data_IF_025972822407
#
_entry.id   IF_025972822407
#
_cell.length_a   1.000
_cell.length_b   1.000
_cell.length_c   1.000
_cell.angle_alpha   90.00
_cell.angle_beta   90.00
_cell.angle_gamma   90.00
#
_symmetry.space_group_name_H-M   'P 1'
#
loop_
_entity.id
_entity.type
_entity.pdbx_description
1 polymer ?
#
# COMPACT_ATOMS: atom_id res chain seq x y z
N UNK A 1 31.16 20.87 63.86
CA UNK A 1 30.13 20.57 64.21
C UNK A 1 28.49 21.11 64.27
N UNK A 2 28.03 20.66 63.27
CA UNK A 2 26.37 20.69 63.32
C UNK A 2 26.18 19.84 62.53
N UNK A 3 25.73 18.13 62.96
CA UNK A 3 24.86 17.78 62.47
C UNK A 3 23.57 17.61 61.89
N UNK A 4 22.82 17.31 60.51
CA UNK A 4 21.27 16.94 60.67
C UNK A 4 21.42 16.16 59.18
N UNK A 5 20.92 14.74 59.57
CA UNK A 5 20.43 13.77 58.53
C UNK A 5 19.35 14.33 58.15
N UNK A 6 18.56 14.14 56.55
CA UNK A 6 17.34 13.99 56.28
C UNK A 6 17.59 12.54 55.01
N UNK A 7 16.65 11.69 55.50
CA UNK A 7 16.53 10.58 55.12
C UNK A 7 15.49 10.29 53.44
N UNK A 8 15.73 9.43 53.21
CA UNK A 8 15.31 8.34 52.07
C UNK A 8 13.63 8.01 52.48
N UNK A 9 12.66 8.60 51.19
CA UNK A 9 11.62 8.42 50.93
C UNK A 9 10.86 7.56 49.78
N UNK A 10 11.20 6.38 49.79
CA UNK A 10 10.90 5.26 48.77
C UNK A 10 9.28 5.32 48.96
N UNK A 11 8.38 4.76 47.99
CA UNK A 11 6.83 5.03 47.88
C UNK A 11 7.06 3.36 48.27
N UNK A 12 6.67 3.06 49.78
CA UNK A 12 6.12 2.03 49.42
C UNK A 12 4.33 1.83 49.24
N UNK A 13 3.86 1.39 47.70
CA UNK A 13 3.14 0.61 47.67
C UNK A 13 2.38 -0.07 48.39
N UNK A 14 1.83 -0.15 49.54
CA UNK A 14 0.74 -1.11 50.53
C UNK A 14 0.01 -2.04 49.81
N UNK A 15 0.06 -3.16 49.79
CA UNK A 15 -0.86 -4.22 49.40
C UNK A 15 -2.30 -3.41 50.18
N UNK A 16 -3.58 -4.08 49.65
CA UNK A 16 -4.57 -3.97 50.44
C UNK A 16 -5.37 -4.88 49.58
N UNK A 17 -5.64 -5.90 50.01
CA UNK A 17 -6.36 -7.27 49.43
C UNK A 17 -7.77 -6.97 49.53
N UNK A 18 -9.05 -6.53 48.79
CA UNK A 18 -10.71 -6.79 49.27
C UNK A 18 -11.52 -7.27 48.07
N UNK A 19 -12.12 -8.40 47.90
CA UNK A 19 -12.69 -8.86 46.80
C UNK A 19 -13.80 -7.98 46.38
N UNK A 20 -14.24 -8.14 45.34
CA UNK A 20 -15.88 -7.66 45.30
C UNK A 20 -16.49 -6.95 43.92
N UNK A 21 -16.65 -7.95 43.23
CA UNK A 21 -17.10 -7.11 42.03
C UNK A 21 -16.18 -7.59 40.88
N UNK A 22 -15.83 -9.16 40.21
CA UNK A 22 -15.95 -9.28 38.65
C UNK A 22 -17.21 -8.78 37.88
N UNK A 23 -17.02 -7.37 37.28
CA UNK A 23 -18.26 -6.97 36.59
C UNK A 23 -17.33 -6.96 34.96
N UNK A 24 -17.23 -7.77 34.57
CA UNK A 24 -17.36 -7.90 33.00
C UNK A 24 -16.48 -6.70 32.42
N UNK A 25 -15.24 -6.54 32.30
CA UNK A 25 -14.32 -6.13 31.31
C UNK A 25 -15.26 -6.93 30.18
N UNK A 26 -16.49 -6.63 29.34
CA UNK A 26 -16.72 -7.09 28.72
C UNK A 26 -15.37 -6.87 27.12
N UNK A 27 -15.41 -8.29 26.41
CA UNK A 27 -14.83 -8.50 25.35
C UNK A 27 -15.32 -7.05 24.42
N UNK A 28 -14.78 -6.21 24.44
CA UNK A 28 -14.65 -5.23 22.91
C UNK A 28 -14.14 -6.35 22.14
N UNK A 29 -14.77 -7.64 21.56
CA UNK A 29 -14.71 -8.28 20.53
C UNK A 29 -14.44 -7.37 19.66
N UNK A 30 -13.32 -7.07 19.09
CA UNK A 30 -12.89 -6.49 17.62
C UNK A 30 -13.87 -7.47 16.60
N UNK A 31 -14.84 -7.03 16.06
CA UNK A 31 -15.79 -7.14 15.37
C UNK A 31 -14.91 -7.85 14.34
N UNK A 32 -13.86 -8.71 13.99
CA UNK A 32 -12.99 -9.71 12.87
C UNK A 32 -14.31 -10.10 12.54
N UNK A 33 -15.22 -9.77 11.82
CA UNK A 33 -16.17 -10.58 11.31
C UNK A 33 -15.16 -11.59 10.35
N UNK A 34 -15.47 -12.84 10.09
CA UNK A 34 -14.42 -13.96 9.39
C UNK A 34 -14.98 -13.49 7.85
N UNK A 35 -14.16 -13.13 7.16
CA UNK A 35 -14.60 -12.50 5.32
C UNK A 35 -15.12 -12.99 4.66
N UNK A 36 -15.98 -13.23 4.63
CA UNK A 36 -16.87 -14.21 3.36
C UNK A 36 -15.98 -14.67 2.09
N UNK A 37 -15.86 -15.63 1.71
CA UNK A 37 -14.77 -15.62 0.13
C UNK A 37 -15.79 -15.34 -0.84
N UNK A 38 -16.87 -14.56 -0.54
CA UNK A 38 -17.80 -14.08 -1.55
C UNK A 38 -17.42 -12.81 -1.27
N UNK A 39 -17.21 -11.95 -0.34
CA UNK A 39 -17.08 -10.40 -0.13
C UNK A 39 -15.93 -9.92 -1.11
N UNK A 40 -16.20 -9.32 -2.06
CA UNK A 40 -15.68 -8.84 -2.95
C UNK A 40 -14.36 -7.80 -2.26
N UNK A 41 -13.41 -8.07 -2.72
CA UNK A 41 -11.89 -7.83 -2.03
C UNK A 41 -11.83 -6.43 -2.30
N UNK A 42 -10.76 -5.77 -1.40
CA UNK A 42 -10.58 -4.24 -1.64
C UNK A 42 -10.40 -4.29 -3.77
N UNK A 43 -11.20 -3.38 -3.97
CA UNK A 43 -10.81 -3.01 -5.64
C UNK A 43 -9.70 -2.63 -5.43
N UNK A 44 -8.88 -3.30 -7.19
CA UNK A 44 -7.39 -2.67 -7.21
C UNK A 44 -7.41 -1.69 -7.17
N UNK A 45 -5.81 -0.90 -6.86
CA UNK A 45 -5.86 0.27 -6.90
C UNK A 45 -4.39 0.54 -7.80
N UNK A 46 -4.51 1.55 -8.54
CA UNK A 46 -3.43 1.73 -9.31
C UNK A 46 -2.93 2.92 -10.63
N UNK A 47 -1.81 2.90 -10.99
CA UNK A 47 -1.54 3.79 -11.98
C UNK A 47 -1.80 2.98 -13.35
N UNK A 48 -2.71 4.15 -14.05
CA UNK A 48 -2.99 3.84 -15.50
C UNK A 48 -1.72 4.52 -16.43
N UNK A 49 -0.73 4.08 -17.24
CA UNK A 49 0.42 4.18 -17.92
C UNK A 49 -0.51 4.38 -19.33
N UNK A 50 -0.57 5.35 -20.22
CA UNK A 50 -1.05 5.54 -21.58
C UNK A 50 -0.20 6.92 -21.77
N UNK A 51 0.19 6.56 -22.87
CA UNK A 51 1.06 7.32 -23.97
C UNK A 51 0.38 9.20 -24.15
N UNK A 52 -0.93 8.42 -24.00
CA UNK A 52 -1.80 10.09 -24.51
C UNK A 52 -1.95 10.67 -22.40
N UNK A 53 -1.56 10.51 -21.38
CA UNK A 53 -1.07 10.27 -20.32
C UNK A 53 0.17 11.35 -20.59
N UNK A 54 1.10 10.85 -21.28
CA UNK A 54 2.10 11.26 -20.95
C UNK A 54 2.74 12.01 -22.78
N UNK A 55 1.61 12.69 -22.78
CA UNK A 55 1.48 14.02 -23.45
C UNK A 55 2.04 13.57 -25.37
N UNK A 56 1.95 11.98 -25.68
CA UNK A 56 2.60 12.15 -27.25
C UNK A 56 1.01 11.41 -28.08
N UNK A 57 -0.08 11.32 -27.14
CA UNK A 57 -1.50 10.81 -27.58
C UNK A 57 -1.69 9.52 -28.27
N UNK A 58 -0.82 8.48 -28.08
CA UNK A 58 -1.22 7.11 -28.99
C UNK A 58 -1.32 5.80 -28.25
N UNK A 59 -1.32 5.75 -26.49
CA UNK A 59 -1.20 4.47 -25.92
C UNK A 59 0.17 4.19 -26.19
N UNK A 60 0.78 2.76 -25.27
CA UNK A 60 1.65 1.88 -25.81
C UNK A 60 1.06 0.99 -27.15
N UNK A 61 1.66 0.75 -27.86
CA UNK A 61 1.85 -0.40 -28.30
C UNK A 61 2.06 -1.76 -28.11
N UNK A 62 1.40 -3.00 -28.54
CA UNK A 62 0.80 -4.09 -27.99
C UNK A 62 2.74 -4.22 -27.83
N UNK A 63 3.47 -4.31 -29.18
CA UNK A 63 5.04 -4.70 -28.86
C UNK A 63 5.75 -3.99 -27.45
N UNK A 64 5.20 -3.02 -27.54
CA UNK A 64 6.20 -1.93 -26.02
C UNK A 64 5.63 -2.19 -24.47
N UNK A 65 4.15 -2.77 -24.67
CA UNK A 65 3.59 -3.52 -23.57
C UNK A 65 3.94 -4.61 -23.34
N UNK A 66 4.32 -5.32 -24.55
CA UNK A 66 4.94 -7.03 -23.65
C UNK A 66 5.98 -6.98 -23.39
N UNK A 67 6.72 -5.87 -24.34
CA UNK A 67 8.16 -5.64 -23.49
C UNK A 67 8.41 -5.27 -22.10
N UNK A 68 7.42 -4.68 -21.73
CA UNK A 68 7.33 -3.96 -20.25
C UNK A 68 7.44 -5.02 -19.28
N UNK A 69 8.12 -4.23 -17.70
CA UNK A 69 8.29 -5.26 -17.20
C UNK A 69 8.31 -4.25 -15.60
N UNK A 70 7.86 -4.72 -14.39
CA UNK A 70 7.72 -3.74 -13.39
C UNK A 70 8.92 -4.53 -11.87
N UNK A 71 10.11 -3.66 -12.07
CA UNK A 71 10.59 -4.35 -10.62
C UNK A 71 10.13 -3.59 -9.61
N UNK A 72 9.74 -4.59 -8.40
CA UNK A 72 9.41 -3.79 -7.03
C UNK A 72 10.50 -4.43 -5.63
N UNK A 73 10.58 -3.05 -4.99
CA UNK A 73 11.44 -3.10 -4.35
C UNK A 73 11.19 -2.37 -3.03
N UNK A 74 12.10 -3.22 -2.11
CA UNK A 74 11.74 -3.04 -0.36
C UNK A 74 11.92 -1.68 0.38
N UNK A 75 12.87 -1.47 -0.82
CA UNK A 75 13.82 -0.12 -0.13
C UNK A 75 12.55 1.39 -0.70
N UNK A 76 12.28 2.64 -0.01
CA UNK A 76 11.60 4.10 -1.00
C UNK A 76 12.06 4.24 -2.03
N UNK A 77 13.42 3.82 -1.65
CA UNK A 77 15.13 4.64 -2.53
C UNK A 77 15.43 3.90 -3.73
N UNK A 78 14.40 2.56 -4.08
CA UNK A 78 14.57 1.40 -5.39
C UNK A 78 15.81 0.67 -4.74
N UNK A 79 16.63 0.94 -3.21
CA UNK A 79 16.96 -0.08 -2.70
C UNK A 79 16.31 -1.79 -2.49
N UNK A 80 17.15 -3.18 -2.87
CA UNK A 80 16.43 -3.82 -2.08
C UNK A 80 15.57 -4.81 -3.58
N UNK A 81 15.84 -5.21 -4.56
CA UNK A 81 14.63 -5.59 -5.49
C UNK A 81 14.22 -6.87 -4.84
N UNK A 82 12.97 -6.91 -5.19
CA UNK A 82 12.39 -8.36 -4.32
C UNK A 82 12.01 -9.01 -5.39
N UNK A 83 11.01 -8.71 -6.79
CA UNK A 83 11.11 -9.88 -7.78
C UNK A 83 10.39 -8.77 -8.88
N UNK A 84 10.54 -9.15 -10.34
CA UNK A 84 10.36 -9.02 -11.34
C UNK A 84 9.04 -9.35 -12.05
N UNK A 85 7.63 -8.02 -12.47
CA UNK A 85 6.68 -8.72 -12.76
C UNK A 85 6.43 -8.24 -14.46
N UNK A 86 5.99 -9.29 -15.27
CA UNK A 86 5.98 -8.89 -16.66
C UNK A 86 4.50 -8.75 -16.66
N UNK A 87 4.42 -7.97 -17.94
CA UNK A 87 2.57 -7.24 -18.30
C UNK A 87 1.90 -8.62 -19.21
N UNK A 88 1.33 -8.73 -18.66
CA UNK A 88 0.08 -9.94 -19.75
C UNK A 88 -0.85 -9.44 -20.39
N UNK A 89 -1.57 -10.09 -21.33
CA UNK A 89 -2.85 -9.27 -22.09
C UNK A 89 -4.49 -10.15 -21.43
N UNK A 90 -4.34 -10.31 -20.17
CA UNK A 90 -5.39 -11.17 -19.61
C UNK A 90 -5.11 -10.72 -18.28
N UNK A 91 -6.33 -9.84 -17.52
CA UNK A 91 -6.21 -9.68 -16.44
C UNK A 91 -6.90 -10.61 -15.21
N UNK A 92 -6.27 -11.03 -14.74
CA UNK A 92 -6.48 -12.59 -14.11
C UNK A 92 -6.58 -12.10 -12.60
N UNK A 93 -7.34 -12.30 -11.66
CA UNK A 93 -7.70 -11.35 -10.53
C UNK A 93 -6.03 -12.79 -9.57
N UNK A 94 -5.55 -11.79 -8.37
CA UNK A 94 -5.38 -10.39 -8.60
C UNK A 94 -4.20 -10.44 -9.31
N UNK A 95 -4.00 -9.76 -10.57
CA UNK A 95 -3.25 -9.47 -11.23
C UNK A 95 -2.68 -7.53 -10.73
N UNK A 96 -1.16 -7.34 -10.39
CA UNK A 96 -0.59 -6.27 -9.96
C UNK A 96 0.14 -5.64 -11.38
N UNK A 97 -0.16 -6.52 -12.18
CA UNK A 97 0.51 -5.55 -13.86
C UNK A 97 0.28 -6.38 -15.20
N UNK A 98 -0.62 -5.72 -16.20
CA UNK A 98 -1.41 -5.89 -17.09
C UNK A 98 -1.68 -5.15 -18.07
N UNK A 99 -1.55 -4.95 -19.31
CA UNK A 99 -1.79 -4.13 -20.49
C UNK A 99 -3.45 -4.45 -20.97
N UNK A 100 -4.04 -3.61 -21.02
CA UNK A 100 -5.60 -3.66 -21.91
C UNK A 100 -5.75 -2.14 -22.41
N UNK A 101 -6.05 -2.16 -23.79
CA UNK A 101 -6.68 -1.28 -24.51
C UNK A 101 -5.81 -0.10 -24.63
N UNK A 102 -4.28 -0.66 -25.20
CA UNK A 102 -3.10 0.63 -25.07
C UNK A 102 -2.90 1.27 -23.51
N UNK A 103 -2.74 0.69 -22.38
CA UNK A 103 -3.02 0.81 -21.06
C UNK A 103 -2.54 -0.10 -20.41
N UNK A 104 -1.42 0.45 -19.27
CA UNK A 104 -0.32 -0.71 -18.64
C UNK A 104 -0.80 -0.31 -17.28
N UNK A 105 -1.63 -0.71 -16.69
CA UNK A 105 -2.08 -0.60 -14.82
C UNK A 105 -1.06 -1.37 -14.52
N UNK A 106 -1.00 -0.82 -13.63
CA UNK A 106 -0.26 -1.14 -12.37
C UNK A 106 -0.75 -0.83 -10.63
N UNK A 107 -0.83 -2.03 -10.59
CA UNK A 107 -1.78 -1.96 -9.29
C UNK A 107 -0.96 -2.36 -8.43
N UNK A 108 -1.05 -1.56 -6.44
CA UNK A 108 -0.67 -1.65 -5.88
C UNK A 108 -1.37 -2.94 -4.37
N UNK A 109 -0.55 -3.39 -4.21
CA UNK A 109 -1.18 -4.26 -3.05
C UNK A 109 -1.78 -3.85 -1.92
N UNK A 110 -3.24 -3.89 -1.27
CA UNK A 110 -4.04 -3.30 -0.65
C UNK A 110 -3.38 -3.77 0.92
N UNK A 111 -1.62 -4.37 1.32
CA UNK A 111 -1.36 -4.68 2.31
C UNK A 111 -0.14 -4.31 2.63
N UNK A 112 0.14 -2.67 4.06
CA UNK A 112 1.35 -2.95 4.38
C UNK A 112 1.77 -3.71 5.37
N UNK A 113 2.24 -4.83 5.20
CA UNK A 113 3.30 -5.51 5.67
C UNK A 113 4.58 -5.44 5.69
N UNK A 114 5.17 -5.83 6.54
CA UNK A 114 6.70 -4.98 6.32
C UNK A 114 7.63 -6.02 5.37
N UNK A 115 6.77 -6.95 4.47
CA UNK A 115 7.41 -7.66 3.30
C UNK A 115 7.04 -7.17 1.96
N UNK A 116 5.86 -6.04 1.99
CA UNK A 116 5.43 -5.51 0.63
C UNK A 116 6.20 -4.17 -0.14
N UNK A 117 6.20 -4.00 -1.04
CA UNK A 117 7.06 -3.18 -1.84
C UNK A 117 7.20 -1.68 -1.60
N UNK A 118 7.68 -0.84 -1.21
CA UNK A 118 7.71 0.42 -1.22
C UNK A 118 7.84 1.29 -2.10
N UNK A 119 8.43 1.04 -3.06
CA UNK A 119 8.56 1.29 -4.57
C UNK A 119 8.64 0.52 -5.64
N UNK A 120 8.35 0.84 -6.73
CA UNK A 120 8.19 0.36 -7.92
C UNK A 120 8.94 1.42 -8.84
N UNK A 121 9.65 0.31 -10.20
CA UNK A 121 10.44 0.75 -11.69
C UNK A 121 9.19 0.04 -12.63
N UNK A 122 8.92 0.94 -13.52
CA UNK A 122 8.78 0.54 -14.57
C UNK A 122 9.19 0.67 -15.19
N UNK A 123 9.83 -0.30 -16.36
CA UNK A 123 10.67 -0.76 -17.56
C UNK A 123 9.70 -1.14 -18.62
N UNK A 124 9.86 -0.03 -20.09
CA UNK A 124 9.43 -0.66 -20.98
C UNK A 124 10.36 0.03 -22.20
N UNK A 125 11.63 -1.37 -22.46
CA UNK A 125 12.32 -1.12 -23.35
C UNK A 125 12.30 -0.99 -24.46
N UNK A 126 11.16 -1.20 -25.12
CA UNK A 126 11.18 -0.91 -26.59
C UNK A 126 10.82 0.42 -26.89
N UNK A 127 10.19 1.05 -25.94
CA UNK A 127 10.32 2.66 -25.84
C UNK A 127 10.93 2.93 -25.48
N UNK A 128 12.16 2.70 -24.77
CA UNK A 128 12.96 3.48 -24.40
C UNK A 128 12.40 4.59 -23.01
N UNK A 129 11.74 4.03 -22.28
CA UNK A 129 10.70 4.57 -20.64
C UNK A 129 11.35 3.81 -19.95
N UNK A 130 11.23 4.38 -18.45
CA UNK A 130 11.31 3.98 -17.52
C UNK A 130 10.25 5.27 -16.84
N UNK A 131 9.71 4.64 -15.34
CA UNK A 131 9.06 5.36 -14.29
C UNK A 131 9.33 5.07 -13.03
N UNK A 132 10.12 5.66 -12.53
CA UNK A 132 10.22 5.39 -11.13
C UNK A 132 8.64 5.99 -10.05
N UNK A 133 8.21 4.64 -9.51
CA UNK A 133 7.07 5.31 -8.42
C UNK A 133 7.80 4.88 -7.05
N UNK A 134 7.55 6.04 -6.42
CA UNK A 134 7.73 5.55 -4.80
C UNK A 134 6.74 6.53 -3.59
N UNK A 135 7.08 6.32 -2.31
CA UNK A 135 6.23 7.11 -1.67
C UNK A 135 4.52 6.81 -2.05
N UNK A 136 4.34 5.82 -2.24
CA UNK A 136 3.01 5.11 -2.26
C UNK A 136 2.44 5.16 -0.99
N UNK A 137 1.22 5.76 -0.87
CA UNK A 137 0.72 5.71 0.24
C UNK A 137 -0.87 5.23 -0.34
N UNK A 138 -1.62 4.39 0.64
CA UNK A 138 -2.52 3.84 0.06
C UNK A 138 -3.56 3.93 1.36
N UNK A 139 -4.63 5.53 1.55
CA UNK A 139 -5.36 5.30 2.82
C UNK A 139 -7.15 4.22 2.64
N UNK A 140 -6.79 3.32 3.57
CA UNK A 140 -8.34 2.49 3.45
C UNK A 140 -9.60 3.24 4.07
N UNK A 141 -10.62 3.28 3.53
CA UNK A 141 -12.01 3.42 4.24
C UNK A 141 -12.79 2.02 4.41
N UNK A 142 -14.03 1.90 4.32
CA UNK A 142 -15.00 1.51 5.09
C UNK A 142 -14.85 0.48 6.44
N UNK A 143 -15.80 0.09 6.94
CA UNK A 143 -16.48 -0.41 8.24
C UNK A 143 -16.07 -1.24 8.68
N UNK A 144 -15.09 -2.37 7.86
CA UNK A 144 -14.60 -3.68 8.20
C UNK A 144 -13.49 -4.19 7.50
N UNK A 145 -12.40 -5.20 7.76
CA UNK A 145 -11.28 -5.20 7.03
C UNK A 145 -11.29 -6.31 5.46
N UNK A 146 -12.93 -6.71 5.59
CA UNK A 146 -13.76 -7.69 4.54
C UNK A 146 -13.70 -6.41 3.03
N UNK A 147 -14.23 -5.22 3.55
CA UNK A 147 -15.16 -3.96 2.79
C UNK A 147 -13.89 -3.08 2.32
N UNK A 148 -12.37 -3.03 3.06
CA UNK A 148 -11.36 -2.23 2.54
C UNK A 148 -11.51 -1.81 1.65
N UNK A 149 -12.13 -0.42 1.48
CA UNK A 149 -12.06 0.86 -0.01
C UNK A 149 -10.75 1.35 0.01
N UNK A 150 -9.98 1.00 -0.84
CA UNK A 150 -9.19 2.23 -1.20
C UNK A 150 -9.63 3.69 -1.56
N UNK A 151 -9.53 4.53 -0.44
CA UNK A 151 -10.27 5.95 -0.33
C UNK A 151 -9.43 6.85 -0.98
N UNK A 152 -8.17 6.71 -1.24
CA UNK A 152 -7.11 7.59 -1.50
C UNK A 152 -5.61 7.21 -1.82
N UNK A 153 -4.96 7.13 -3.04
CA UNK A 153 -3.29 7.03 -3.63
C UNK A 153 -2.67 7.92 -3.62
N UNK A 154 -2.15 8.17 -3.16
CA UNK A 154 -0.55 9.27 -3.35
C UNK A 154 0.42 8.24 -3.58
N UNK A 155 1.50 8.92 -4.67
CA UNK A 155 2.57 8.39 -5.48
C UNK A 155 3.50 9.30 -5.88
N UNK A 156 4.62 9.48 -5.18
CA UNK A 156 5.77 9.38 -6.50
C UNK A 156 5.75 9.66 -8.06
N UNK A 157 6.36 9.98 -9.21
CA UNK A 157 6.08 9.05 -10.55
C UNK A 157 7.22 10.24 -11.15
N UNK A 158 8.51 9.37 -11.07
CA UNK A 158 9.15 9.92 -11.78
C UNK A 158 9.77 12.07 -10.89
N UNK A 159 9.47 11.73 -9.44
CA UNK A 159 9.08 12.44 -8.30
C UNK A 159 8.17 13.61 -8.26
N UNK A 160 7.62 13.72 -9.51
CA UNK A 160 6.04 14.35 -9.56
C UNK A 160 4.77 13.82 -8.86
N UNK A 161 4.21 14.65 -7.91
CA UNK A 161 3.66 13.95 -6.77
C UNK A 161 2.02 13.80 -7.71
N UNK A 162 1.36 12.57 -7.48
CA UNK A 162 -0.05 12.27 -7.87
C UNK A 162 -0.77 12.13 -7.07
N UNK A 163 -1.85 12.31 -6.94
CA UNK A 163 -2.62 12.73 -5.96
C UNK A 163 -4.47 11.62 -6.58
N UNK A 164 -5.04 10.91 -6.28
CA UNK A 164 -6.40 10.10 -6.61
C UNK A 164 -7.59 9.53 -5.65
N UNK A 165 -8.21 10.46 -5.73
CA UNK A 165 -9.44 9.83 -4.80
C UNK A 165 -10.15 8.62 -5.35
N UNK A 166 -10.04 8.28 -6.27
CA UNK A 166 -10.93 7.19 -7.36
C UNK A 166 -10.38 6.18 -8.42
N UNK A 167 -9.94 5.12 -7.98
CA UNK A 167 -9.61 4.40 -9.03
C UNK A 167 -8.19 3.98 -10.12
N UNK A 168 -8.03 5.19 -10.66
CA UNK A 168 -6.98 5.11 -11.56
C UNK A 168 -6.04 6.00 -11.47
N UNK A 169 -5.08 6.17 -11.79
CA UNK A 169 -3.81 7.88 -12.01
C UNK A 169 -3.79 7.73 -13.69
N UNK A 170 -4.17 8.59 -14.48
CA UNK A 170 -3.43 9.12 -15.89
C UNK A 170 -2.56 9.68 -15.52
N UNK A 171 -1.61 9.78 -15.90
CA UNK A 171 -0.34 10.03 -15.00
C UNK A 171 0.04 11.31 -16.82
N UNK A 172 0.09 12.82 -16.28
CA UNK A 172 0.05 13.53 -17.71
C UNK A 172 1.68 13.83 -17.83
#
# INVERSE_FOLDING_TARGET
MNTLLLTSQRPRCLFSILLGLAAECGLAGCNLRPCNPADPGPQPFGIAFSTDTLGAGKGFRKAEAFSAYLVRYRGADFSQPLDTLRANDRPKSPMLFYYVDRTLFCNFPAVGGPSDPRSYRLEVPAAKRRYDISDIVLTYGGVDNCTRTITRFDALINGQRVDTRQGYVATK
#
